data_IF_715399761449
#
_entry.id   IF_715399761449
#
_cell.length_a   1.000
_cell.length_b   1.000
_cell.length_c   1.000
_cell.angle_alpha   90.00
_cell.angle_beta   90.00
_cell.angle_gamma   90.00
#
_symmetry.space_group_name_H-M   'P 1'
#
loop_
_entity.id
_entity.type
_entity.pdbx_description
1 polymer ?
#
# COMPACT_ATOMS: atom_id res chain seq x y z
N UNK A 1 -14.36 -6.07 -21.16
CA UNK A 1 -15.19 -5.48 -19.89
C UNK A 1 -15.91 -5.91 -19.05
N UNK A 2 -14.94 -7.10 -18.82
CA UNK A 2 -14.97 -7.89 -17.63
C UNK A 2 -14.64 -7.83 -16.06
N UNK A 3 -16.37 -7.23 -15.55
CA UNK A 3 -15.95 -8.14 -13.70
C UNK A 3 -15.34 -7.69 -12.86
N UNK A 4 -15.93 -6.09 -12.35
CA UNK A 4 -16.22 -5.64 -11.39
C UNK A 4 -17.12 -6.67 -10.14
N UNK A 5 -17.06 -8.31 -10.41
CA UNK A 5 -18.40 -8.92 -9.81
C UNK A 5 -17.84 -8.68 -8.03
N UNK A 6 -18.97 -8.99 -7.41
CA UNK A 6 -18.81 -9.38 -5.62
C UNK A 6 -17.74 -10.25 -5.29
N UNK A 7 -17.35 -10.76 -5.80
CA UNK A 7 -16.33 -12.28 -5.58
C UNK A 7 -14.89 -11.25 -6.51
N UNK A 8 -14.79 -10.44 -7.07
CA UNK A 8 -13.62 -9.63 -7.47
C UNK A 8 -13.17 -9.02 -6.38
N UNK A 9 -14.28 -8.11 -5.79
CA UNK A 9 -14.15 -6.95 -5.28
C UNK A 9 -13.90 -7.54 -3.79
N UNK A 10 -14.76 -8.25 -3.36
CA UNK A 10 -14.25 -9.43 -2.06
C UNK A 10 -12.99 -9.85 -2.34
N UNK A 11 -12.06 -10.50 -3.11
CA UNK A 11 -10.77 -10.99 -3.51
C UNK A 11 -10.04 -9.60 -3.15
N UNK A 12 -10.18 -8.43 -3.53
CA UNK A 12 -9.19 -7.74 -4.10
C UNK A 12 -9.28 -6.58 -2.42
N UNK A 13 -10.05 -6.70 -1.70
CA UNK A 13 -10.22 -6.59 -0.17
C UNK A 13 -9.51 -7.06 0.96
N UNK A 14 -9.63 -8.68 0.37
CA UNK A 14 -8.85 -9.67 1.21
C UNK A 14 -7.17 -9.44 1.14
N UNK A 15 -7.20 -9.16 -0.70
CA UNK A 15 -5.57 -9.44 -0.56
C UNK A 15 -5.09 -8.30 -0.23
N UNK A 16 -5.70 -6.62 -0.39
CA UNK A 16 -5.68 -5.69 0.27
C UNK A 16 -4.70 -5.85 1.93
N UNK A 17 -5.82 -6.45 2.62
CA UNK A 17 -5.41 -6.45 4.00
C UNK A 17 -4.22 -7.58 4.43
N UNK A 18 -4.43 -8.14 3.72
CA UNK A 18 -2.72 -9.39 2.81
C UNK A 18 -1.86 -8.50 3.18
N UNK A 19 -1.99 -8.06 2.28
CA UNK A 19 -0.52 -7.14 2.14
C UNK A 19 -0.21 -5.94 2.45
N UNK A 20 -0.59 -5.48 3.25
CA UNK A 20 -1.34 -4.25 4.23
C UNK A 20 -0.69 -4.97 5.44
N UNK A 21 -0.62 -6.23 6.22
CA UNK A 21 -0.07 -6.87 6.87
C UNK A 21 1.32 -6.93 6.59
N UNK A 22 1.36 -7.42 5.27
CA UNK A 22 2.51 -8.30 5.11
C UNK A 22 3.56 -7.09 4.78
N UNK A 23 3.10 -5.72 4.71
CA UNK A 23 3.70 -4.72 4.26
C UNK A 23 4.01 -3.83 6.20
N UNK A 24 3.53 -4.28 6.99
CA UNK A 24 3.42 -4.20 8.63
C UNK A 24 4.83 -5.23 9.04
N UNK A 25 4.45 -6.17 8.41
CA UNK A 25 5.50 -7.27 9.48
C UNK A 25 6.97 -7.08 8.62
N UNK A 26 6.96 -7.06 6.95
CA UNK A 26 8.26 -6.72 6.42
C UNK A 26 9.00 -5.47 7.43
N UNK A 27 8.39 -4.46 7.33
CA UNK A 27 9.09 -3.43 7.76
C UNK A 27 9.55 -3.34 9.57
N UNK A 28 8.79 -3.73 9.88
CA UNK A 28 8.99 -4.37 11.66
C UNK A 28 10.09 -5.39 11.70
N UNK A 29 10.15 -6.18 11.42
CA UNK A 29 10.97 -7.75 11.22
C UNK A 29 12.95 -6.65 11.09
N UNK A 30 13.34 -6.84 11.99
CA UNK A 30 15.09 -6.38 12.09
C UNK A 30 15.76 -6.74 10.71
N UNK A 31 16.58 -5.61 10.44
CA UNK A 31 17.20 -5.47 9.03
C UNK A 31 18.44 -6.52 9.58
N UNK A 32 18.19 -7.72 9.99
CA UNK A 32 19.58 -9.02 9.67
C UNK A 32 20.11 -9.03 8.12
N UNK A 33 21.18 -8.76 8.13
CA UNK A 33 22.03 -8.60 7.18
C UNK A 33 21.57 -9.88 5.72
N UNK A 34 20.68 -9.49 4.81
CA UNK A 34 20.22 -10.13 3.67
C UNK A 34 20.88 -9.76 3.15
N UNK A 35 20.88 -11.21 2.10
CA UNK A 35 22.36 -11.07 1.10
C UNK A 35 21.62 -10.95 -0.18
N UNK A 36 22.36 -9.95 -0.70
CA UNK A 36 21.28 -9.14 -1.95
C UNK A 36 21.51 -9.77 -3.14
N UNK A 37 20.06 -10.60 -3.24
CA UNK A 37 19.47 -10.82 -4.06
C UNK A 37 19.03 -9.98 -5.64
N UNK A 38 18.28 -8.54 -4.52
CA UNK A 38 17.47 -7.77 -4.96
C UNK A 38 18.04 -6.54 -4.57
N UNK A 39 19.10 -5.55 -4.81
CA UNK A 39 19.26 -4.49 -3.90
C UNK A 39 18.19 -3.43 -4.63
N UNK A 40 17.47 -3.40 -4.37
CA UNK A 40 15.96 -2.20 -4.34
C UNK A 40 16.43 -1.25 -3.55
N UNK A 41 16.25 -0.45 -3.56
CA UNK A 41 16.74 0.84 -2.22
C UNK A 41 15.15 0.60 -1.72
N UNK A 42 15.39 0.51 -0.50
CA UNK A 42 14.31 0.58 0.54
C UNK A 42 13.15 1.45 0.12
N UNK A 43 13.25 2.41 0.15
CA UNK A 43 12.17 3.43 -0.52
C UNK A 43 11.64 3.21 -2.10
N UNK A 44 12.51 2.21 -2.80
CA UNK A 44 11.34 1.74 -3.95
C UNK A 44 10.49 0.50 -3.17
N UNK A 45 10.81 0.20 -2.71
CA UNK A 45 10.17 -1.34 -2.72
C UNK A 45 8.96 -0.80 -1.50
N UNK A 46 9.05 -0.03 -0.25
CA UNK A 46 7.82 0.94 0.05
C UNK A 46 6.93 1.91 -1.30
N UNK A 47 7.55 2.09 -2.20
CA UNK A 47 6.62 3.02 -3.05
C UNK A 47 5.55 2.13 -3.85
N UNK A 48 6.06 0.85 -4.02
CA UNK A 48 6.07 -0.16 -5.22
C UNK A 48 4.57 -0.91 -4.16
N UNK A 49 5.02 -0.95 -2.66
CA UNK A 49 4.15 -1.89 -2.05
C UNK A 49 2.69 -1.23 -1.67
N UNK A 50 3.22 0.39 -1.33
CA UNK A 50 1.78 1.19 -1.42
C UNK A 50 1.25 1.47 -2.39
N UNK A 51 1.60 1.98 -3.84
CA UNK A 51 0.96 1.97 -5.05
C UNK A 51 0.14 0.58 -5.20
N UNK A 52 0.44 -0.59 -4.93
CA UNK A 52 0.17 -2.23 -4.44
C UNK A 52 -1.53 -2.04 -4.01
N UNK A 53 -1.45 -1.46 -3.06
CA UNK A 53 -2.58 -1.84 -1.84
C UNK A 53 -3.00 -0.69 -2.29
N UNK A 54 -3.01 0.65 -2.94
CA UNK A 54 -4.05 1.53 -3.55
C UNK A 54 -4.51 0.92 -4.51
N UNK A 55 -4.25 0.14 -5.48
CA UNK A 55 -4.31 -0.29 -6.71
C UNK A 55 -6.08 -1.66 -6.26
N UNK A 56 -5.40 -2.09 -5.48
CA UNK A 56 -5.76 -3.02 -4.60
C UNK A 56 -7.49 -2.33 -3.61
N UNK A 57 -7.10 -1.50 -3.13
CA UNK A 57 -8.38 -0.42 -2.50
C UNK A 57 -9.08 0.32 -3.46
N UNK A 58 -8.84 0.71 -4.23
CA UNK A 58 -9.80 1.61 -5.39
C UNK A 58 -10.41 -0.07 -6.50
N UNK A 59 -9.85 -1.13 -6.71
CA UNK A 59 -10.90 -2.13 -7.01
C UNK A 59 -11.71 -2.78 -6.25
N UNK A 60 -11.05 -2.53 -4.92
CA UNK A 60 -11.91 -3.86 -3.39
C UNK A 60 -12.86 -2.82 -2.64
N UNK A 61 -12.85 -1.54 -2.68
CA UNK A 61 -13.59 -0.64 -2.01
C UNK A 61 -14.69 0.10 -3.08
N UNK A 62 -15.76 0.30 -2.72
CA UNK A 62 -16.68 0.72 -3.34
C UNK A 62 -17.24 2.25 -3.31
N UNK A 63 -17.37 3.53 -3.77
CA UNK A 63 -17.92 4.77 -3.43
C UNK A 63 -16.50 5.44 -3.36
N UNK A 64 -16.20 7.03 -2.89
CA UNK A 64 -15.76 7.67 -3.26
C UNK A 64 -14.94 7.67 -1.46
N UNK A 65 -15.78 8.09 -1.01
CA UNK A 65 -15.38 7.64 0.59
C UNK A 65 -15.10 6.35 1.40
N UNK A 66 -15.33 5.47 0.89
CA UNK A 66 -14.55 4.32 0.95
C UNK A 66 -12.82 4.14 0.90
N UNK A 67 -12.83 4.55 -0.83
CA UNK A 67 -11.75 4.51 -1.22
C UNK A 67 -10.75 5.08 -0.16
N UNK A 68 -10.88 6.66 -0.19
CA UNK A 68 -10.34 7.81 0.67
C UNK A 68 -10.19 7.29 1.95
N UNK A 69 -10.92 6.75 2.85
CA UNK A 69 -10.91 6.18 3.68
C UNK A 69 -9.87 4.83 4.12
N UNK A 70 -9.81 4.07 2.72
CA UNK A 70 -8.36 3.25 2.92
C UNK A 70 -7.32 3.45 2.42
N UNK A 71 -7.06 4.50 1.72
CA UNK A 71 -5.80 5.17 1.39
C UNK A 71 -5.72 6.15 2.76
N UNK A 72 -6.21 6.71 3.51
CA UNK A 72 -5.80 7.52 4.46
C UNK A 72 -5.40 6.30 5.57
N UNK A 73 -6.31 5.45 5.76
CA UNK A 73 -5.57 4.34 6.70
C UNK A 73 -4.56 3.94 6.51
N UNK A 74 -4.32 3.40 4.80
CA UNK A 74 -2.63 3.00 4.66
C UNK A 74 -2.15 4.18 4.97
N UNK A 75 -1.85 5.37 4.18
CA UNK A 75 -0.73 6.35 5.35
C UNK A 75 -0.82 6.24 6.52
N UNK A 76 -1.54 6.53 7.36
CA UNK A 76 -1.76 6.71 8.80
C UNK A 76 -0.56 5.24 9.34
N UNK A 77 -1.21 3.93 8.75
CA UNK A 77 -0.44 2.78 9.13
C UNK A 77 1.23 2.92 8.64
N UNK A 78 1.82 3.25 7.94
CA UNK A 78 2.90 3.46 7.32
C UNK A 78 3.92 4.55 8.25
N UNK A 79 2.91 5.67 8.74
CA UNK A 79 3.25 6.99 9.98
C UNK A 79 3.44 5.86 11.01
N UNK A 80 2.83 5.03 11.20
CA UNK A 80 2.79 4.31 12.80
C UNK A 80 3.98 3.69 12.75
N UNK A 81 4.31 2.53 11.32
CA UNK A 81 5.47 1.77 10.99
C UNK A 81 6.36 2.65 11.00
N UNK A 82 6.13 3.83 10.46
CA UNK A 82 7.33 4.62 10.78
C UNK A 82 8.36 5.04 12.17
N UNK A 83 7.19 5.34 13.00
CA UNK A 83 7.58 5.76 14.38
C UNK A 83 7.79 4.67 15.19
N UNK A 84 7.22 3.45 14.80
CA UNK A 84 7.85 2.28 15.74
C UNK A 84 9.15 1.82 15.32
N UNK A 85 9.43 1.91 13.83
CA UNK A 85 10.88 1.13 13.30
C UNK A 85 11.89 1.28 14.22
N UNK A 86 12.13 2.35 15.24
CA UNK A 86 13.65 2.64 15.79
C UNK A 86 13.20 1.88 17.27
N UNK A 87 11.94 1.13 17.77
CA UNK A 87 12.06 0.16 18.74
C UNK A 87 12.24 -1.11 18.29
N UNK A 88 12.50 -1.58 16.94
CA UNK A 88 12.47 -3.04 16.23
C UNK A 88 13.82 -2.79 16.18
N UNK A 89 15.04 -2.12 16.17
CA UNK A 89 16.57 -1.84 15.72
C UNK A 89 16.58 -1.68 14.11
N UNK A 90 15.39 -0.46 13.46
CA UNK A 90 15.58 0.35 12.33
C UNK A 90 15.28 1.54 12.84
N UNK A 91 15.69 2.10 11.81
CA UNK A 91 16.17 3.50 11.64
C UNK A 91 14.45 4.54 10.92
N UNK A 92 14.12 5.55 11.56
CA UNK A 92 12.86 6.41 11.04
C UNK A 92 13.88 6.75 9.80
N UNK A 93 13.36 7.05 8.85
CA UNK A 93 13.23 7.40 7.43
C UNK A 93 12.42 8.15 7.18
N UNK A 94 12.61 9.43 6.62
CA UNK A 94 11.65 10.32 6.12
C UNK A 94 11.30 9.81 4.49
N UNK A 95 12.08 9.57 3.69
CA UNK A 95 12.51 8.81 2.71
C UNK A 95 11.29 7.76 1.88
N UNK A 96 11.00 6.65 3.38
CA UNK A 96 10.49 6.08 3.08
C UNK A 96 8.49 6.73 3.21
N UNK A 97 8.40 7.49 4.38
CA UNK A 97 7.39 8.45 4.30
C UNK A 97 6.48 9.13 2.83
N UNK A 98 7.84 9.65 2.34
CA UNK A 98 7.45 10.35 1.06
C UNK A 98 7.35 9.41 0.11
N UNK A 99 8.14 7.79 -0.22
CA UNK A 99 7.83 7.24 -0.83
C UNK A 99 6.14 6.56 -0.61
N UNK A 100 6.02 6.22 0.15
CA UNK A 100 4.40 5.76 0.63
C UNK A 100 3.62 6.48 0.09
N UNK A 101 4.05 8.01 0.64
CA UNK A 101 2.73 9.18 -0.11
C UNK A 101 2.81 8.93 -1.61
N UNK A 102 3.96 8.54 -2.40
CA UNK A 102 4.09 9.25 -3.93
C UNK A 102 3.83 7.55 -4.54
N UNK A 103 3.51 6.71 -3.81
CA UNK A 103 2.88 5.15 -4.06
C UNK A 103 1.50 5.79 -4.53
N UNK A 104 1.13 5.85 -3.18
CA UNK A 104 -0.45 6.26 -3.07
C UNK A 104 -0.90 7.22 -3.57
N UNK A 105 -0.58 7.95 -4.15
CA UNK A 105 -0.74 9.09 -5.46
C UNK A 105 -0.37 9.22 -6.67
N UNK A 106 0.61 7.87 -7.19
CA UNK A 106 0.66 7.82 -8.49
C UNK A 106 -0.05 6.45 -8.84
N UNK A 107 -0.74 5.38 -7.93
CA UNK A 107 -1.58 4.31 -8.07
C UNK A 107 -2.83 5.10 -7.77
N UNK A 108 -3.13 5.94 -7.23
CA UNK A 108 -4.59 6.45 -7.13
C UNK A 108 -4.71 7.41 -8.77
N UNK A 109 -3.63 8.67 -9.14
CA UNK A 109 -4.15 8.52 -10.96
C UNK A 109 -4.53 7.73 -11.42
N UNK A 110 -3.23 6.80 -11.65
CA UNK A 110 -3.16 5.77 -12.82
C UNK A 110 -4.16 4.97 -12.70
N UNK A 111 -4.80 4.69 -11.37
CA UNK A 111 -5.82 3.76 -11.30
C UNK A 111 -7.58 3.82 -11.19
N UNK A 112 -7.87 5.41 -10.63
CA UNK A 112 -9.07 6.15 -10.48
C UNK A 112 -9.86 6.11 -11.69
N UNK A 113 -9.29 6.10 -12.73
CA UNK A 113 -10.22 6.80 -13.91
C UNK A 113 -10.73 5.56 -14.38
N UNK A 114 -10.34 4.44 -14.21
CA UNK A 114 -10.49 2.90 -14.88
C UNK A 114 -11.69 2.62 -13.64
N UNK A 115 -11.91 2.82 -12.59
CA UNK A 115 -12.95 2.59 -11.46
C UNK A 115 -13.95 3.56 -11.88
N UNK A 116 -14.10 4.78 -11.88
CA UNK A 116 -15.14 5.52 -12.29
C UNK A 116 -15.65 4.93 -13.53
N UNK A 117 -14.88 4.73 -14.68
CA UNK A 117 -16.09 4.40 -15.95
C UNK A 117 -16.28 2.68 -15.62
N UNK A 118 -16.51 2.18 -14.51
CA UNK A 118 -17.11 0.76 -14.12
C UNK A 118 -18.20 0.99 -13.31
N UNK A 119 -18.17 2.60 -12.83
CA UNK A 119 -19.71 2.66 -12.18
C UNK A 119 -20.60 3.82 -12.93
N UNK A 120 -20.39 4.39 -14.12
CA UNK A 120 -21.36 5.22 -14.49
C UNK A 120 -21.90 4.56 -15.65
#
# INVERSE_FOLDING_TARGET
>A
MILQSAIFRTVCRWLFFLSAGGVTVGSLLPQTHVSSVFVLKDWIVHAAAYAFCTVLAICGFEGLPSRIRAMIGLLMLGGVIEIVQPYVGRSFAWHDLLANLGGVVIAAATTWPFARCAES
#
